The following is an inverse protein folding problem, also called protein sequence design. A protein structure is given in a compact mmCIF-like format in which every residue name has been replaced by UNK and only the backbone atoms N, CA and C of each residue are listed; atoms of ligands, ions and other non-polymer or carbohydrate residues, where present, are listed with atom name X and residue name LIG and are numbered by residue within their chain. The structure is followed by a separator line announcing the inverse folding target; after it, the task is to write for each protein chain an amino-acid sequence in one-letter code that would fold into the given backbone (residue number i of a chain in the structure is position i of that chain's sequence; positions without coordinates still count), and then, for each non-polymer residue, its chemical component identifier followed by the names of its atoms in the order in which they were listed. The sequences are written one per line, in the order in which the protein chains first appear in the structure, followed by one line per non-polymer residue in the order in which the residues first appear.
data_IF_476103088839
#
_entry.id   IF_476103088839
#
_cell.length_a   1.000
_cell.length_b   1.000
_cell.length_c   1.000
_cell.angle_alpha   90.00
_cell.angle_beta   90.00
_cell.angle_gamma   90.00
#
_symmetry.space_group_name_H-M   'P 1'
#
loop_
_entity.id
_entity.type
_entity.pdbx_description
1 polymer ?
#
# COMPACT_ATOMS: atom_id res chain seq x y z
N UNK A 1 -18.43 25.99 -3.56
CA UNK A 1 -19.08 25.10 -2.84
C UNK A 1 -18.35 25.33 -1.64
N UNK A 2 -16.83 24.80 -1.39
CA UNK A 2 -16.37 24.66 -0.13
C UNK A 2 -16.30 26.20 0.58
N UNK A 3 -15.76 26.74 -0.30
CA UNK A 3 -15.68 28.41 0.28
C UNK A 3 -17.02 29.13 0.18
N UNK A 4 -17.55 29.01 -0.30
CA UNK A 4 -18.70 29.97 -0.94
C UNK A 4 -19.73 29.05 0.92
N UNK A 5 -19.45 28.18 1.68
CA UNK A 5 -19.84 27.52 2.65
C UNK A 5 -19.32 28.30 3.84
N UNK A 6 -17.76 28.44 4.11
CA UNK A 6 -17.58 29.18 4.96
C UNK A 6 -17.06 30.75 4.76
N UNK A 7 -17.77 31.54 4.04
CA UNK A 7 -17.91 32.72 3.43
C UNK A 7 -19.21 32.67 4.39
N UNK A 8 -20.16 31.76 3.85
CA UNK A 8 -21.73 32.22 4.85
C UNK A 8 -21.42 32.02 6.69
N UNK A 9 -20.43 31.13 6.85
CA UNK A 9 -20.21 30.48 7.89
C UNK A 9 -19.49 31.89 8.86
N UNK A 10 -19.13 32.72 8.10
CA UNK A 10 -18.03 33.94 8.65
C UNK A 10 -16.75 33.06 8.94
N UNK A 11 -16.16 32.08 8.56
CA UNK A 11 -15.38 31.39 8.99
C UNK A 11 -14.22 31.60 7.70
N UNK A 12 -14.39 32.19 6.60
CA UNK A 12 -13.17 32.50 5.81
C UNK A 12 -12.34 33.70 6.05
N UNK A 13 -11.37 33.82 5.89
CA UNK A 13 -10.39 34.75 6.23
C UNK A 13 -10.42 35.12 4.68
N UNK A 14 -9.80 34.62 3.39
CA UNK A 14 -9.60 35.22 2.49
C UNK A 14 -9.82 34.26 1.32
N UNK A 15 -10.33 34.73 0.17
CA UNK A 15 -10.22 34.09 -0.98
C UNK A 15 -8.94 34.68 -2.38
N UNK A 16 -8.40 33.57 -3.02
CA UNK A 16 -7.66 33.71 -3.83
C UNK A 16 -8.21 33.13 -5.20
N UNK A 17 -7.79 33.44 -6.91
CA UNK A 17 -7.87 32.69 -7.61
C UNK A 17 -6.99 32.49 -8.30
N UNK A 18 -6.32 31.17 -8.17
CA UNK A 18 -5.16 30.67 -9.04
C UNK A 18 -5.44 29.74 -10.18
N UNK A 19 -4.18 30.01 -11.15
CA UNK A 19 -4.25 29.19 -12.35
C UNK A 19 -3.32 28.08 -12.20
N UNK A 20 -3.39 27.17 -12.22
CA UNK A 20 -2.43 26.19 -11.95
C UNK A 20 -2.43 24.81 -12.50
N UNK A 21 -1.94 23.90 -13.14
CA UNK A 21 -2.23 22.32 -13.10
C UNK A 21 -2.42 21.72 -11.80
N UNK A 22 -4.02 21.13 -11.87
CA UNK A 22 -4.39 20.05 -11.27
C UNK A 22 -3.89 18.87 -11.78
N UNK A 23 -4.03 17.62 -10.86
CA UNK A 23 -3.90 16.28 -11.35
C UNK A 23 -5.44 15.84 -11.51
N UNK A 24 -5.61 15.19 -12.56
CA UNK A 24 -6.86 13.95 -13.02
C UNK A 24 -6.78 12.90 -12.69
N UNK A 25 -8.05 11.96 -12.64
CA UNK A 25 -8.01 10.34 -12.82
C UNK A 25 -7.37 10.01 -14.36
N UNK A 26 -6.47 9.81 -14.92
CA UNK A 26 -6.25 9.13 -15.93
C UNK A 26 -7.92 8.38 -16.93
N UNK A 27 -8.41 7.55 -15.94
CA UNK A 27 -9.08 6.77 -16.68
C UNK A 27 -10.77 7.99 -16.72
N UNK A 28 -10.88 8.38 -15.54
CA UNK A 28 -12.38 9.57 -15.19
C UNK A 28 -12.23 10.60 -15.95
N UNK A 29 -10.95 11.32 -16.04
CA UNK A 29 -10.86 12.94 -16.42
C UNK A 29 -11.34 13.37 -15.58
N UNK A 30 -11.62 13.20 -14.31
CA UNK A 30 -11.83 14.35 -12.96
C UNK A 30 -11.06 14.72 -12.34
N UNK A 31 -10.84 15.74 -11.62
CA UNK A 31 -10.39 16.14 -10.55
C UNK A 31 -10.10 15.21 -9.25
N UNK A 32 -8.87 14.99 -8.83
CA UNK A 32 -8.50 13.86 -8.04
C UNK A 32 -8.60 14.80 -6.68
N UNK A 33 -8.78 13.84 -4.96
CA UNK A 33 -8.72 14.97 -4.08
C UNK A 33 -7.65 13.62 -3.53
N UNK A 34 -6.83 14.50 -2.69
CA UNK A 34 -5.41 14.06 -1.86
C UNK A 34 -5.65 13.61 -0.41
N UNK A 35 -5.83 12.49 -0.18
CA UNK A 35 -6.38 11.90 1.19
C UNK A 35 -4.94 11.40 1.57
N UNK A 36 -4.87 11.54 3.31
CA UNK A 36 -4.10 10.49 4.21
C UNK A 36 -4.67 8.92 3.94
N UNK A 37 -4.22 8.08 3.78
CA UNK A 37 -4.55 6.46 4.12
C UNK A 37 -3.37 6.11 5.31
N UNK A 38 -4.13 4.74 5.58
CA UNK A 38 -2.90 4.08 6.63
C UNK A 38 -2.57 2.98 5.36
N UNK A 39 -1.38 3.06 4.97
CA UNK A 39 -0.78 1.90 3.89
C UNK A 39 0.01 1.06 4.51
N UNK A 40 0.75 -0.07 3.86
CA UNK A 40 1.52 -0.91 4.30
C UNK A 40 3.21 -0.27 3.46
N UNK A 41 3.63 -0.69 4.47
CA UNK A 41 5.58 0.00 3.39
C UNK A 41 6.39 -1.08 4.01
N UNK A 42 7.54 -0.95 3.50
CA UNK A 42 8.45 -1.99 3.44
C UNK A 42 9.72 -0.99 3.17
N UNK A 43 10.04 -0.87 4.85
CA UNK A 43 11.09 -0.05 4.69
C UNK A 43 12.75 -0.27 4.37
N UNK A 44 12.72 0.73 3.43
CA UNK A 44 13.96 0.75 2.36
C UNK A 44 15.34 0.96 3.09
N UNK A 45 15.01 1.41 4.43
CA UNK A 45 16.35 1.63 5.33
C UNK A 45 16.91 0.36 5.87
N UNK A 46 16.30 -0.51 6.14
CA UNK A 46 16.78 -1.70 6.35
C UNK A 46 17.78 -2.75 5.38
N UNK A 47 17.36 -1.88 3.95
CA UNK A 47 17.72 -2.91 2.50
C UNK A 47 18.47 -1.96 1.59
N UNK A 48 18.88 -1.14 1.88
CA UNK A 48 19.38 -0.11 0.87
C UNK A 48 20.70 -0.51 0.80
N UNK A 49 21.58 -0.68 2.33
CA UNK A 49 23.07 -0.74 1.69
C UNK A 49 23.28 -2.17 1.44
N UNK A 50 22.77 -3.15 1.46
CA UNK A 50 22.78 -4.53 1.58
C UNK A 50 22.47 -4.61 -0.49
N UNK A 51 21.37 -3.85 -1.08
CA UNK A 51 21.49 -3.74 -2.43
C UNK A 51 22.36 -3.00 -2.75
N UNK A 52 23.01 -1.65 -2.51
CA UNK A 52 24.16 -1.12 -2.93
C UNK A 52 25.41 -2.02 -2.68
N UNK A 53 25.45 -2.40 -2.09
CA UNK A 53 26.64 -3.61 -1.97
C UNK A 53 26.53 -5.06 -3.46
N UNK A 54 25.17 -5.09 -3.44
CA UNK A 54 24.72 -6.40 -4.57
C UNK A 54 25.22 -5.81 -6.01
N UNK A 55 24.76 -4.43 -5.95
CA UNK A 55 25.11 -3.82 -7.04
C UNK A 55 26.11 -3.52 -7.76
N UNK A 56 27.72 -3.03 -6.86
CA UNK A 56 28.40 -3.17 -6.83
C UNK A 56 29.18 -4.42 -7.13
N UNK A 57 28.23 -5.71 -6.84
CA UNK A 57 29.08 -7.01 -7.60
C UNK A 57 28.48 -7.41 -8.99
N UNK A 58 27.75 -6.30 -9.49
CA UNK A 58 27.03 -6.52 -11.03
C UNK A 58 28.19 -5.92 -12.11
N UNK A 59 28.25 -7.33 -12.84
CA UNK A 59 28.79 -6.27 -14.23
C UNK A 59 27.96 -5.72 -15.28
N UNK A 60 28.14 -4.35 -15.47
CA UNK A 60 27.34 -3.63 -15.73
C UNK A 60 27.27 -3.60 -17.59
N UNK A 61 26.32 -3.41 -17.94
CA UNK A 61 26.30 -3.37 -19.86
C UNK A 61 25.20 -2.76 -19.75
N UNK A 62 25.49 -1.33 -20.77
CA UNK A 62 26.47 -0.31 -20.46
C UNK A 62 26.83 0.05 -18.88
N UNK A 63 27.91 0.54 -18.99
CA UNK A 63 28.60 0.62 -17.68
C UNK A 63 28.29 1.81 -16.78
N UNK A 64 27.51 2.89 -17.42
CA UNK A 64 26.62 3.85 -16.59
C UNK A 64 24.92 3.24 -15.76
N UNK A 65 24.91 2.47 -16.18
CA UNK A 65 23.84 1.85 -15.76
C UNK A 65 23.90 1.31 -13.71
N UNK A 66 24.73 1.44 -13.44
CA UNK A 66 25.07 1.06 -12.30
C UNK A 66 25.04 2.17 -11.40
N UNK A 67 25.73 3.58 -11.73
CA UNK A 67 25.63 4.92 -11.51
C UNK A 67 23.86 5.29 -11.13
N UNK A 68 22.96 5.00 -12.37
CA UNK A 68 21.53 4.64 -12.32
C UNK A 68 20.83 4.42 -11.10
N UNK A 69 21.48 2.98 -11.28
CA UNK A 69 20.82 1.99 -10.54
C UNK A 69 21.14 2.63 -8.48
N UNK A 70 22.61 2.82 -8.45
CA UNK A 70 22.60 3.78 -7.29
C UNK A 70 22.03 4.89 -6.68
N UNK A 71 21.99 5.82 -7.71
CA UNK A 71 20.78 6.88 -7.80
C UNK A 71 19.87 6.94 -7.12
N UNK A 72 19.17 5.93 -8.01
CA UNK A 72 17.97 5.19 -7.52
C UNK A 72 17.70 4.44 -5.89
N UNK A 73 18.57 3.61 -5.93
CA UNK A 73 18.19 3.14 -4.24
C UNK A 73 18.67 4.05 -3.30
N UNK A 74 19.83 5.16 -3.65
CA UNK A 74 20.21 5.62 -2.64
C UNK A 74 19.04 6.78 -2.20
N UNK A 75 18.40 7.35 -3.06
CA UNK A 75 17.36 8.32 -2.80
C UNK A 75 15.82 7.55 -2.61
N UNK A 76 16.20 6.27 -2.47
CA UNK A 76 14.43 6.10 -2.71
C UNK A 76 13.80 5.95 -1.15
N UNK A 77 12.56 6.29 -1.32
CA UNK A 77 12.03 6.45 0.21
C UNK A 77 11.04 4.65 0.54
N UNK A 78 10.50 4.94 1.53
CA UNK A 78 10.23 3.21 1.62
C UNK A 78 9.15 2.87 0.74
N UNK A 79 8.82 1.60 0.31
CA UNK A 79 8.14 1.19 -0.65
C UNK A 79 6.90 0.96 -0.62
N UNK A 80 5.79 1.56 -0.64
CA UNK A 80 4.37 1.51 -0.47
C UNK A 80 3.50 0.59 -0.71
N UNK A 81 3.57 -0.91 -0.68
CA UNK A 81 3.07 -1.91 -0.77
C UNK A 81 1.83 -2.52 -1.31
N UNK A 82 0.94 -1.32 -0.31
CA UNK A 82 -0.67 -1.94 -0.44
C UNK A 82 -1.38 -0.52 -1.51
N UNK A 83 -2.49 -1.12 -1.79
CA UNK A 83 -3.54 -0.72 -2.83
C UNK A 83 -4.44 -0.86 -2.46
N UNK A 84 -5.99 -0.08 -2.61
CA UNK A 84 -7.28 -0.37 -2.55
C UNK A 84 -7.98 -0.78 -3.76
N UNK A 85 -7.44 -1.84 -4.54
CA UNK A 85 -7.95 -2.58 -5.60
C UNK A 85 -9.15 -3.74 -5.08
N UNK A 86 -9.62 -4.15 -5.89
CA UNK A 86 -11.26 -4.78 -5.77
C UNK A 86 -10.39 -6.34 -6.65
N UNK A 87 -9.21 -6.22 -7.41
CA UNK A 87 -8.83 -7.32 -7.49
C UNK A 87 -6.65 -7.22 -7.50
N UNK A 88 -6.51 -8.53 -7.02
CA UNK A 88 -4.66 -8.54 -6.20
C UNK A 88 -4.83 -9.35 -5.00
N UNK A 89 -3.53 -9.93 -4.93
CA UNK A 89 -3.28 -10.48 -3.74
C UNK A 89 -3.63 -10.27 -2.72
N UNK A 90 -3.97 -10.36 -1.66
CA UNK A 90 -4.40 -9.63 -0.25
C UNK A 90 -2.87 -9.49 0.50
N UNK A 91 -3.25 -8.55 1.43
CA UNK A 91 -2.11 -8.60 2.53
C UNK A 91 -2.61 -8.93 3.69
N UNK A 92 -2.26 -9.91 4.12
CA UNK A 92 -2.76 -11.29 5.34
C UNK A 92 -2.71 -10.57 6.50
N UNK A 93 -3.48 -9.18 6.93
CA UNK A 93 -3.26 -8.55 8.21
C UNK A 93 -4.71 -8.79 8.59
N UNK A 94 -5.01 -8.50 9.98
CA UNK A 94 -6.21 -8.29 10.58
C UNK A 94 -5.56 -7.19 11.41
N UNK A 95 -7.14 -6.33 11.95
CA UNK A 95 -7.53 -5.18 12.55
C UNK A 95 -8.22 -5.40 13.89
N UNK A 96 -7.34 -5.38 15.09
CA UNK A 96 -8.01 -5.24 16.03
C UNK A 96 -9.13 -4.37 16.31
N UNK A 97 -9.91 -4.58 17.68
CA UNK A 97 -11.42 -3.08 17.59
C UNK A 97 -10.41 -2.42 18.08
N UNK A 98 -9.13 -1.90 18.54
CA UNK A 98 -8.87 -0.41 18.97
C UNK A 98 -8.46 0.40 17.25
N UNK A 99 -8.48 -0.83 16.28
CA UNK A 99 -7.87 -0.18 15.26
C UNK A 99 -6.77 -0.35 14.82
N UNK A 100 -5.55 -0.83 15.82
CA UNK A 100 -4.25 -1.51 15.79
C UNK A 100 -4.44 -2.72 14.53
N UNK A 101 -3.24 -2.88 13.59
CA UNK A 101 -3.02 -3.79 12.72
C UNK A 101 -2.20 -5.01 13.46
N UNK A 102 -2.59 -6.09 13.12
CA UNK A 102 -1.96 -7.35 13.37
C UNK A 102 -1.34 -7.90 11.74
N UNK A 103 0.16 -8.05 11.58
CA UNK A 103 0.79 -8.95 10.69
C UNK A 103 1.20 -9.96 11.29
N UNK A 104 0.88 -11.12 11.42
CA UNK A 104 2.01 -12.07 12.43
C UNK A 104 1.85 -13.42 11.42
N UNK A 105 3.52 -13.83 11.57
CA UNK A 105 3.83 -14.46 10.23
C UNK A 105 3.42 -15.94 10.72
N UNK A 106 2.88 -16.36 11.80
CA UNK A 106 1.68 -17.96 11.46
C UNK A 106 0.69 -17.95 11.14
N UNK A 107 -0.03 -16.90 11.14
CA UNK A 107 -1.37 -16.12 10.55
C UNK A 107 -1.02 -15.94 8.77
N UNK A 108 0.06 -15.30 8.21
CA UNK A 108 0.55 -15.45 7.17
C UNK A 108 0.42 -16.54 6.56
N UNK A 109 1.69 -17.72 7.26
CA UNK A 109 1.80 -19.28 6.52
C UNK A 109 0.16 -19.80 6.68
N UNK A 110 -0.60 -20.22 7.74
CA UNK A 110 -2.05 -20.07 7.06
C UNK A 110 -2.58 -20.09 6.01
N UNK A 111 -2.44 -18.75 5.92
CA UNK A 111 -3.43 -17.85 4.49
C UNK A 111 -2.58 -18.00 3.42
N UNK A 112 -1.32 -18.44 3.18
CA UNK A 112 -0.50 -19.44 2.29
C UNK A 112 -0.71 -20.25 1.96
N UNK A 113 -0.62 -20.99 2.61
CA UNK A 113 -1.16 -22.74 2.16
C UNK A 113 -2.19 -22.75 2.08
N UNK A 114 -3.41 -22.41 2.66
CA UNK A 114 -4.85 -22.29 1.98
C UNK A 114 -4.64 -21.92 0.38
N UNK A 115 -3.96 -20.72 0.05
CA UNK A 115 -4.10 -19.86 -0.63
C UNK A 115 -3.75 -20.60 -1.84
N UNK A 116 -2.48 -21.58 -1.86
CA UNK A 116 -1.99 -22.45 -2.15
C UNK A 116 -3.26 -23.96 -3.02
N UNK A 117 -3.66 -24.16 -2.29
CA UNK A 117 -4.89 -24.92 -2.65
C UNK A 117 -6.18 -24.72 -2.99
N UNK A 118 -6.98 -23.29 -2.76
CA UNK A 118 -7.98 -23.13 -3.68
C UNK A 118 -8.16 -21.88 -4.16
N UNK A 119 -6.51 -20.96 -4.11
CA UNK A 119 -6.72 -19.87 -4.66
C UNK A 119 -6.77 -18.46 -3.35
N UNK A 120 -6.28 -17.19 -3.57
CA UNK A 120 -6.24 -16.62 -2.66
C UNK A 120 -7.67 -15.89 -2.52
N UNK A 121 -8.65 -15.74 -3.59
CA UNK A 121 -9.99 -15.56 -3.20
C UNK A 121 -11.08 -15.74 -2.04
N UNK A 122 -10.66 -16.59 -1.25
CA UNK A 122 -11.15 -17.01 0.08
C UNK A 122 -11.25 -15.63 1.03
N UNK A 123 -9.96 -15.16 0.96
CA UNK A 123 -9.84 -13.94 2.07
C UNK A 123 -10.64 -12.93 1.99
N UNK A 124 -11.61 -12.78 0.96
CA UNK A 124 -12.46 -11.72 0.39
C UNK A 124 -13.97 -12.26 0.09
N UNK A 125 -13.96 -13.50 -0.11
CA UNK A 125 -14.88 -14.20 0.03
C UNK A 125 -16.03 -14.58 1.25
N UNK A 126 -14.63 -15.21 2.14
CA UNK A 126 -15.72 -15.86 3.66
C UNK A 126 -15.70 -14.27 4.54
N UNK A 127 -16.72 -15.45 5.14
CA UNK A 127 -16.99 -13.65 6.39
C UNK A 127 -15.66 -13.98 7.28
N UNK A 128 -15.85 -12.66 8.03
CA UNK A 128 -14.89 -12.32 9.19
C UNK A 128 -14.46 -13.42 10.02
N UNK A 129 -15.59 -13.96 10.81
CA UNK A 129 -15.81 -14.76 11.83
C UNK A 129 -15.23 -16.40 11.27
N UNK A 130 -15.69 -16.67 10.08
CA UNK A 130 -15.00 -17.74 8.92
C UNK A 130 -13.68 -17.38 8.98
N UNK A 131 -13.36 -16.35 8.59
CA UNK A 131 -11.64 -16.09 7.92
C UNK A 131 -11.05 -16.20 9.66
N UNK A 132 -11.26 -15.65 10.33
CA UNK A 132 -10.76 -15.39 12.19
C UNK A 132 -10.30 -16.69 13.00
N UNK A 133 -11.61 -17.59 12.54
CA UNK A 133 -11.57 -19.36 13.18
C UNK A 133 -10.36 -19.70 11.77
N UNK A 134 -10.76 -20.03 10.83
CA UNK A 134 -9.76 -20.80 10.06
C UNK A 134 -7.97 -20.22 10.07
N UNK A 135 -7.75 -18.97 10.47
CA UNK A 135 -6.26 -18.60 10.91
C UNK A 135 -6.02 -18.57 12.02
N UNK A 136 -7.02 -18.37 13.04
CA UNK A 136 -6.59 -18.92 14.47
C UNK A 136 -6.60 -17.38 15.12
N UNK A 137 -7.27 -16.33 15.05
CA UNK A 137 -7.13 -15.17 15.30
C UNK A 137 -8.93 -14.60 16.18
N UNK A 138 -8.49 -13.81 17.41
CA UNK A 138 -9.89 -13.86 17.69
C UNK A 138 -11.44 -13.12 16.98
N UNK A 139 -12.03 -13.63 17.23
CA UNK A 139 -13.10 -13.64 16.54
C UNK A 139 -13.86 -12.06 16.11
N UNK A 140 -13.67 -10.83 17.04
CA UNK A 140 -13.94 -9.77 16.77
C UNK A 140 -12.48 -8.82 15.96
N UNK A 141 -11.56 -9.04 15.43
CA UNK A 141 -10.80 -8.99 14.24
C UNK A 141 -11.22 -8.79 13.26
N UNK A 142 -11.32 -7.61 12.26
CA UNK A 142 -11.67 -7.75 11.32
C UNK A 142 -9.83 -7.80 10.17
N UNK A 143 -10.54 -8.52 9.10
CA UNK A 143 -9.06 -8.34 7.59
C UNK A 143 -9.40 -7.07 7.53
N UNK A 144 -7.73 -6.99 7.19
CA UNK A 144 -7.31 -6.38 6.01
C UNK A 144 -7.94 -6.46 4.71
N UNK A 145 -8.34 -5.07 4.11
CA UNK A 145 -8.38 -5.37 2.43
C UNK A 145 -7.84 -4.84 1.47
N UNK A 146 -6.63 -4.48 2.07
CA UNK A 146 -5.20 -4.17 1.16
C UNK A 146 -5.27 -5.22 0.29
N UNK A 147 -4.47 -4.71 -1.03
CA UNK A 147 -4.27 -5.96 -2.28
C UNK A 147 -2.72 -5.33 -2.07
N UNK A 148 -1.77 -6.27 -2.49
CA UNK A 148 -0.16 -6.36 -2.60
C UNK A 148 -0.03 -5.22 -3.89
N UNK A 149 0.45 -4.30 -3.80
CA UNK A 149 1.41 -4.04 -5.43
C UNK A 149 1.81 -5.03 -5.95
N UNK A 150 1.35 -4.61 -7.44
CA UNK A 150 1.49 -5.79 -8.21
C UNK A 150 3.24 -5.91 -8.70
N UNK A 151 4.18 -4.68 -8.04
CA UNK A 151 5.33 -5.11 -8.83
C UNK A 151 6.32 -5.97 -7.80
N UNK A 152 5.37 -5.61 -6.66
CA UNK A 152 5.89 -6.79 -5.18
C UNK A 152 5.76 -8.32 -5.55
N UNK A 153 3.78 -8.36 -6.48
CA UNK A 153 3.49 -9.22 -6.44
C UNK A 153 3.74 -10.54 -8.32
N UNK A 154 4.69 -9.60 -8.76
CA UNK A 154 5.12 -9.95 -9.99
C UNK A 154 6.75 -10.50 -9.75
N UNK A 155 7.63 -9.88 -8.87
CA UNK A 155 8.99 -10.37 -8.16
C UNK A 155 9.03 -11.37 -7.74
#
# INVERSE_FOLDING_TARGET
MVADLLEKAGRLWAREKIRHSYPHCPRSKTPIVFRSVRQWFIRMDQLRDKALEAVAGVKWVPSWGESRIRGALGARPDWCISRQRSWGLPIPAFYKPDGSSVLDPQVIRKVAARAEKEGAGFWFADSDEALAKSCGVPSDWKRGRETMDVWLDSG
#
